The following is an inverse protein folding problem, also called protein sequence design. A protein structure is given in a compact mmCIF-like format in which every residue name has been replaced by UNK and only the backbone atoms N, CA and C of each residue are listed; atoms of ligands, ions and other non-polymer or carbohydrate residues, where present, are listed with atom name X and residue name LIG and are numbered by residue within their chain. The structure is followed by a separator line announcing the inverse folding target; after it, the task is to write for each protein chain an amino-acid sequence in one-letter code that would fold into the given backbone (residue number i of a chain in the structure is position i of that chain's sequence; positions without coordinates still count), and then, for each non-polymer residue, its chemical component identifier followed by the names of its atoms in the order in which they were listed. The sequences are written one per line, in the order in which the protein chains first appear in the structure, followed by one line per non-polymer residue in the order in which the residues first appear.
data_IF_174487285453
#
_entry.id   IF_174487285453
#
_cell.length_a   1.000
_cell.length_b   1.000
_cell.length_c   1.000
_cell.angle_alpha   90.00
_cell.angle_beta   90.00
_cell.angle_gamma   90.00
#
_symmetry.space_group_name_H-M   'P 1'
#
loop_
_entity.id
_entity.type
_entity.pdbx_description
1 polymer ?
#
# COMPACT_ATOMS: atom_id res chain seq x y z
N UNK A 1 -9.23 -12.22 -4.84
CA UNK A 1 -8.44 -10.49 -5.16
C UNK A 1 -7.22 -11.47 -4.29
N UNK A 2 -6.17 -10.99 -5.01
CA UNK A 2 -4.93 -10.95 -4.09
C UNK A 2 -4.33 -10.39 -3.59
N UNK A 3 -4.09 -9.06 -3.96
CA UNK A 3 -3.66 -7.80 -3.42
C UNK A 3 -5.41 -6.95 -2.95
N UNK A 4 -4.92 -6.31 -1.78
CA UNK A 4 -5.84 -5.87 -1.13
C UNK A 4 -5.47 -4.40 -0.34
N UNK A 5 -5.17 -3.47 -1.34
CA UNK A 5 -4.73 -2.05 -1.11
C UNK A 5 -5.93 -1.28 -0.98
N UNK A 6 -6.26 -1.19 0.06
CA UNK A 6 -7.75 0.09 0.20
C UNK A 6 -7.12 1.48 0.30
N UNK A 7 -7.35 2.50 -0.54
CA UNK A 7 -6.71 3.92 -0.52
C UNK A 7 -7.59 4.09 0.48
N UNK A 8 -7.02 4.73 1.65
CA UNK A 8 -7.57 5.67 2.63
C UNK A 8 -7.66 7.56 2.24
N UNK A 9 -7.60 7.87 3.50
CA UNK A 9 -8.20 9.65 3.26
C UNK A 9 -6.56 10.13 2.75
N UNK A 10 -6.62 11.08 1.73
CA UNK A 10 -5.16 11.74 1.41
C UNK A 10 -4.78 12.79 2.37
N UNK A 11 -5.14 13.38 3.68
CA UNK A 11 -4.69 13.52 4.82
C UNK A 11 -4.96 13.02 6.35
N UNK A 12 -4.01 13.55 7.19
CA UNK A 12 -4.25 12.48 7.79
C UNK A 12 -5.01 13.84 8.76
N UNK A 13 -5.71 15.10 8.77
CA UNK A 13 -6.54 16.39 9.40
C UNK A 13 -5.71 16.51 10.71
N UNK A 14 -4.54 17.58 10.14
CA UNK A 14 -3.40 18.08 11.54
C UNK A 14 -4.38 19.06 11.73
N UNK A 15 -4.58 19.41 13.04
CA UNK A 15 -5.12 20.63 13.98
C UNK A 15 -3.81 21.38 13.77
N UNK A 16 -4.23 22.78 14.81
CA UNK A 16 -3.42 23.55 14.90
C UNK A 16 -2.00 23.32 15.62
N UNK A 17 -1.77 22.29 16.02
CA UNK A 17 -1.01 21.61 16.82
C UNK A 17 0.03 20.44 16.33
N UNK A 18 -0.37 20.56 14.83
CA UNK A 18 0.17 19.49 14.16
C UNK A 18 -0.40 17.95 14.43
N UNK A 19 -1.44 17.76 15.36
CA UNK A 19 -1.90 16.35 15.89
C UNK A 19 -2.66 16.26 14.97
N UNK A 20 -3.43 14.65 14.80
CA UNK A 20 -4.15 13.95 13.48
C UNK A 20 -5.57 14.57 14.27
N UNK A 21 -6.69 15.03 14.07
CA UNK A 21 -8.03 15.09 13.98
C UNK A 21 -8.68 14.28 14.59
N UNK A 22 -9.19 14.48 16.01
CA UNK A 22 -10.13 13.10 16.36
C UNK A 22 -11.51 12.84 15.77
N UNK A 23 -12.31 12.46 15.88
CA UNK A 23 -13.47 12.11 16.00
C UNK A 23 -14.20 12.92 17.02
N UNK A 24 -15.24 14.10 16.75
CA UNK A 24 -15.67 14.44 17.65
C UNK A 24 -16.64 13.77 18.73
N UNK A 25 -17.35 12.51 17.87
CA UNK A 25 -18.37 11.50 18.61
C UNK A 25 -17.50 10.12 19.56
N UNK A 26 -15.80 10.75 19.40
CA UNK A 26 -15.24 9.71 19.99
C UNK A 26 -13.74 10.29 19.93
N UNK A 27 -13.28 10.73 21.30
CA UNK A 27 -12.20 11.64 20.77
C UNK A 27 -10.64 10.43 20.92
N UNK A 28 -11.22 9.05 21.40
CA UNK A 28 -10.46 7.64 21.17
C UNK A 28 -9.84 7.80 20.22
N UNK A 29 -10.53 7.94 18.55
CA UNK A 29 -10.51 8.05 17.27
C UNK A 29 -9.56 8.74 16.67
N UNK A 30 -8.58 8.32 15.58
CA UNK A 30 -8.40 9.85 14.78
C UNK A 30 -9.13 9.60 13.37
N UNK A 31 -9.85 10.90 13.42
CA UNK A 31 -10.20 10.92 11.99
C UNK A 31 -10.32 10.34 10.88
N UNK A 32 -8.71 10.32 10.43
CA UNK A 32 -8.72 9.60 8.48
C UNK A 32 -8.60 8.07 9.82
N UNK A 33 -8.55 7.41 10.42
CA UNK A 33 -8.31 6.25 10.81
C UNK A 33 -10.11 5.41 10.89
N UNK A 34 -11.17 6.37 11.12
CA UNK A 34 -12.22 5.89 10.97
C UNK A 34 -12.82 6.23 9.64
N UNK A 35 -12.32 6.97 8.69
CA UNK A 35 -13.02 7.37 7.41
C UNK A 35 -12.20 6.04 6.56
N UNK A 36 -10.93 5.77 6.84
CA UNK A 36 -10.27 4.86 5.79
C UNK A 36 -11.44 3.24 6.90
N UNK A 37 -11.97 3.20 7.43
CA UNK A 37 -12.42 1.86 8.22
C UNK A 37 -13.67 1.84 7.52
N UNK A 38 -14.33 3.16 7.71
CA UNK A 38 -15.86 3.28 6.62
C UNK A 38 -15.35 2.96 4.94
N UNK A 39 -14.30 3.03 3.93
CA UNK A 39 -13.82 2.86 3.28
C UNK A 39 -13.33 1.15 2.58
N UNK A 40 -13.18 0.34 3.71
CA UNK A 40 -12.45 -1.16 4.46
C UNK A 40 -14.10 -1.90 4.49
N UNK A 41 -14.54 -0.98 4.89
CA UNK A 41 -16.09 -1.77 5.25
C UNK A 41 -16.97 -1.91 3.75
N UNK A 42 -17.07 -0.64 3.09
CA UNK A 42 -17.74 -0.59 1.99
C UNK A 42 -17.18 -1.20 0.85
N UNK A 43 -15.91 -1.86 0.94
CA UNK A 43 -14.92 -2.13 -0.41
C UNK A 43 -15.17 -3.77 -0.10
N UNK A 44 -15.17 -4.50 1.30
CA UNK A 44 -15.59 -5.75 1.88
C UNK A 44 -16.92 -6.10 1.65
N UNK A 45 -17.82 -5.34 1.89
CA UNK A 45 -19.12 -5.86 1.73
C UNK A 45 -19.28 -5.78 -0.02
N UNK A 46 -18.71 -5.27 -0.41
CA UNK A 46 -19.35 -4.85 -2.16
C UNK A 46 -18.73 -6.09 -2.56
N UNK A 47 -17.42 -6.33 -2.18
CA UNK A 47 -16.68 -8.04 -2.72
C UNK A 47 -17.31 -9.25 -2.04
N UNK A 48 -17.88 -9.01 -1.22
CA UNK A 48 -18.62 -10.50 -0.67
C UNK A 48 -20.05 -10.64 -0.92
N UNK A 49 -20.82 -9.05 -1.91
CA UNK A 49 -21.84 -9.60 -2.29
C UNK A 49 -21.88 -9.90 -3.92
N UNK A 50 -20.74 -9.80 -4.27
CA UNK A 50 -20.32 -10.02 -5.76
C UNK A 50 -19.78 -11.35 -5.66
N UNK A 51 -19.61 -11.99 -4.74
CA UNK A 51 -19.28 -13.37 -4.69
C UNK A 51 -17.59 -13.95 -4.43
N UNK A 52 -17.11 -12.53 -4.29
CA UNK A 52 -15.56 -12.47 -4.30
C UNK A 52 -15.02 -12.78 -3.19
N UNK A 53 -13.88 -13.03 -2.79
CA UNK A 53 -13.31 -13.71 -1.99
C UNK A 53 -11.40 -12.97 -1.75
N UNK A 54 -10.94 -12.17 -0.55
CA UNK A 54 -10.04 -11.81 -0.71
C UNK A 54 -9.20 -13.25 -0.14
N UNK A 55 -7.65 -13.23 -0.20
CA UNK A 55 -6.45 -13.81 0.56
C UNK A 55 -6.08 -12.78 1.71
N UNK A 56 -6.56 -13.63 3.08
CA UNK A 56 -6.80 -12.22 4.16
C UNK A 56 -5.05 -12.10 4.58
N UNK A 57 -4.23 -12.90 4.46
CA UNK A 57 -2.97 -12.82 4.72
C UNK A 57 -2.07 -11.77 3.52
N UNK A 58 -2.71 -11.75 2.73
CA UNK A 58 -2.31 -10.29 1.60
C UNK A 58 -2.60 -9.17 1.70
N UNK A 59 -3.98 -8.98 2.73
CA UNK A 59 -4.70 -7.55 3.05
C UNK A 59 -3.40 -6.69 3.90
N UNK A 60 -3.70 -5.55 3.65
CA UNK A 60 -3.06 -4.55 3.90
C UNK A 60 -3.53 -3.56 4.47
N UNK A 61 -4.27 -3.34 5.60
CA UNK A 61 -5.22 -2.60 6.34
C UNK A 61 -4.29 -1.75 6.95
N UNK A 62 -4.99 -0.23 7.16
CA UNK A 62 -4.59 0.64 8.13
C UNK A 62 -3.27 1.14 8.05
N UNK A 63 -2.29 0.93 7.37
CA UNK A 63 -0.76 0.89 7.13
C UNK A 63 -0.76 2.51 6.39
N UNK A 64 0.11 3.11 6.83
CA UNK A 64 0.90 4.29 6.17
C UNK A 64 1.11 4.46 4.81
N UNK A 65 1.82 3.11 4.73
CA UNK A 65 2.56 2.61 3.39
C UNK A 65 2.14 1.34 3.40
N UNK A 66 1.52 1.09 1.58
CA UNK A 66 1.13 -0.43 1.00
C UNK A 66 1.89 -0.31 -0.08
N UNK A 67 2.06 -2.03 -0.38
CA UNK A 67 2.79 -2.57 -1.65
C UNK A 67 1.56 -2.29 -2.82
N UNK A 68 1.78 -2.17 -3.63
CA UNK A 68 0.08 -1.89 -4.75
C UNK A 68 0.95 -2.42 -6.13
N UNK A 69 1.00 -3.76 -6.73
CA UNK A 69 1.72 -4.16 -7.79
C UNK A 69 3.13 -3.81 -7.36
N UNK A 70 3.58 -4.39 -6.97
CA UNK A 70 5.33 -4.08 -6.51
C UNK A 70 5.60 -3.20 -6.73
N UNK A 71 5.22 -1.90 -5.80
CA UNK A 71 4.96 -0.57 -5.63
C UNK A 71 5.16 -0.51 -4.57
N UNK A 72 5.88 0.64 -3.62
CA UNK A 72 5.71 0.93 -2.48
C UNK A 72 4.86 2.21 -2.32
N UNK A 73 3.66 2.43 -2.23
CA UNK A 73 2.98 3.40 -2.50
C UNK A 73 3.13 4.17 -0.36
N UNK A 74 3.44 5.13 -0.87
CA UNK A 74 3.61 6.33 0.89
C UNK A 74 2.87 7.48 0.56
N UNK A 75 2.74 8.19 1.90
CA UNK A 75 1.66 9.71 1.84
C UNK A 75 2.70 10.38 0.77
N UNK A 76 4.12 10.07 0.27
CA UNK A 76 4.77 10.71 -0.36
C UNK A 76 5.14 10.92 -1.28
N UNK A 77 4.46 9.85 -1.70
CA UNK A 77 4.32 9.39 -3.38
C UNK A 77 5.19 7.65 -3.67
N UNK A 78 5.43 7.18 -4.70
CA UNK A 78 5.54 5.73 -4.70
C UNK A 78 7.19 5.77 -4.70
N UNK A 79 7.50 4.66 -4.36
CA UNK A 79 8.89 4.23 -4.16
C UNK A 79 8.86 2.66 -4.69
N UNK A 80 10.35 2.07 -5.27
CA UNK A 80 10.38 1.34 -5.47
C UNK A 80 10.43 0.18 -4.83
N UNK A 81 9.85 -0.88 -4.72
CA UNK A 81 10.10 -1.61 -3.08
C UNK A 81 11.43 -2.35 -3.19
N UNK A 82 11.63 -2.20 -1.51
CA UNK A 82 13.00 -2.78 -0.92
C UNK A 82 13.64 -4.13 -1.56
N UNK A 83 12.87 -4.92 -2.20
CA UNK A 83 13.19 -5.90 -2.70
C UNK A 83 13.76 -6.00 -4.21
N UNK A 84 12.84 -5.48 -4.62
CA UNK A 84 13.52 -4.66 -5.87
C UNK A 84 14.56 -4.04 -5.78
N UNK A 85 14.87 -3.10 -5.35
CA UNK A 85 16.18 -2.52 -5.01
C UNK A 85 17.27 -3.29 -4.65
N UNK A 86 17.26 -4.09 -3.86
CA UNK A 86 18.19 -5.30 -3.31
C UNK A 86 18.54 -6.22 -4.67
N UNK A 87 17.43 -6.73 -5.69
CA UNK A 87 17.81 -7.55 -7.04
C UNK A 87 18.78 -6.90 -7.49
N UNK A 88 18.60 -5.48 -7.64
CA UNK A 88 19.67 -4.56 -8.65
C UNK A 88 20.84 -4.45 -8.51
N UNK A 89 20.74 -3.73 -6.77
CA UNK A 89 22.25 -3.87 -5.75
C UNK A 89 22.71 -5.68 -6.01
N UNK A 90 22.64 -6.03 -5.71
CA UNK A 90 23.26 -7.67 -5.75
C UNK A 90 23.59 -8.44 -7.01
N UNK A 91 23.36 -7.95 -8.27
CA UNK A 91 23.31 -8.04 -9.66
C UNK A 91 24.48 -8.75 -9.80
N UNK A 92 25.25 -10.39 -10.08
CA UNK A 92 26.50 -10.35 -10.64
C UNK A 92 26.72 -10.02 -11.42
N UNK A 93 28.50 -9.30 -12.06
CA UNK A 93 28.52 -9.14 -13.29
C UNK A 93 28.07 -9.75 -14.14
N UNK A 94 27.83 -8.46 -15.48
CA UNK A 94 26.80 -8.95 -16.45
C UNK A 94 28.10 -10.22 -17.47
N UNK A 95 28.03 -10.96 -18.03
CA UNK A 95 28.79 -11.97 -18.25
C UNK A 95 28.42 -12.53 -19.86
N UNK A 96 27.31 -12.48 -19.96
CA UNK A 96 26.03 -12.84 -21.13
C UNK A 96 25.16 -12.45 -21.84
N UNK A 97 25.13 -11.91 -22.88
CA UNK A 97 24.10 -11.45 -23.64
C UNK A 97 22.75 -12.12 -23.14
N UNK A 98 22.55 -12.87 -22.45
CA UNK A 98 21.41 -13.63 -21.70
C UNK A 98 20.99 -12.78 -20.64
N UNK A 99 22.48 -12.37 -19.89
CA UNK A 99 22.45 -11.83 -18.19
C UNK A 99 21.53 -10.13 -18.36
N UNK A 100 22.42 -9.49 -19.33
CA UNK A 100 21.97 -8.25 -19.64
C UNK A 100 20.11 -8.09 -19.97
N UNK A 101 19.92 -9.35 -20.91
CA UNK A 101 18.55 -9.36 -21.08
C UNK A 101 17.38 -9.49 -20.43
N UNK A 102 17.99 -10.71 -19.77
CA UNK A 102 17.47 -10.40 -17.79
C UNK A 102 17.41 -9.57 -16.79
N UNK A 103 18.58 -8.81 -16.71
CA UNK A 103 18.76 -7.52 -16.15
C UNK A 103 17.84 -6.35 -16.71
N UNK A 104 18.17 -5.84 -17.45
CA UNK A 104 17.29 -5.28 -18.76
C UNK A 104 15.71 -5.85 -18.40
N UNK A 105 15.05 -6.64 -18.43
CA UNK A 105 13.58 -7.55 -18.18
C UNK A 105 13.31 -7.09 -16.60
N UNK A 106 14.21 -7.10 -15.69
CA UNK A 106 14.06 -6.90 -14.30
C UNK A 106 14.04 -5.28 -13.85
N UNK A 107 14.58 -4.54 -14.95
CA UNK A 107 14.73 -2.74 -14.86
C UNK A 107 13.22 -2.22 -15.36
N UNK A 108 12.82 -2.58 -16.13
CA UNK A 108 11.37 -2.28 -17.21
C UNK A 108 10.45 -2.53 -16.18
#
# INVERSE_FOLDING_TARGET
IDDLPIKGPTTTYPNASGQPEVLAANPGIRRFVWEHAQDVHRIMHRVGHAGGTFAPNKAQLARPDVVIVGQRCTPNGRLPEPNKIEKILSWPPLKTVKDVRAFMGLCG
#
